data_IF_570603290396
#
_entry.id   IF_570603290396
#
_cell.length_a   1.000
_cell.length_b   1.000
_cell.length_c   1.000
_cell.angle_alpha   90.00
_cell.angle_beta   90.00
_cell.angle_gamma   90.00
#
_symmetry.space_group_name_H-M   'P 1'
#
loop_
_entity.id
_entity.type
_entity.pdbx_description
1 polymer ?
#
# COMPACT_ATOMS: atom_id res chain seq x y z
N UNK A 1 7.28 -7.50 -10.31
CA UNK A 1 7.22 -7.16 -8.86
C UNK A 1 8.52 -7.73 -7.83
N UNK A 2 9.05 -6.47 -7.35
CA UNK A 2 10.16 -7.43 -6.40
C UNK A 2 9.95 -6.24 -4.89
N UNK A 3 9.94 -6.77 -4.46
CA UNK A 3 9.75 -6.63 -2.44
C UNK A 3 11.42 -6.15 -2.13
N UNK A 4 11.84 -5.05 -1.61
CA UNK A 4 12.80 -4.77 -0.81
C UNK A 4 12.39 -4.46 0.77
N UNK A 5 12.87 -5.11 1.57
CA UNK A 5 13.24 -4.03 2.92
C UNK A 5 14.56 -3.63 3.66
N UNK A 6 14.34 -2.41 4.24
CA UNK A 6 15.12 -1.70 5.34
C UNK A 6 14.54 -1.66 6.90
N UNK A 7 15.24 -1.12 7.19
CA UNK A 7 14.64 -0.59 8.78
C UNK A 7 13.22 0.36 8.82
N UNK A 8 12.19 0.23 9.14
CA UNK A 8 11.01 1.10 9.19
C UNK A 8 10.34 0.85 7.89
N UNK A 9 11.43 0.38 7.17
CA UNK A 9 10.77 0.92 4.88
C UNK A 9 10.54 -0.74 4.17
N UNK A 10 9.24 -0.53 3.48
CA UNK A 10 9.00 -1.86 2.59
C UNK A 10 9.08 -0.93 1.68
N UNK A 11 9.74 -1.51 0.10
CA UNK A 11 9.53 -0.85 -1.16
C UNK A 11 9.23 -2.39 -1.43
N UNK A 12 8.34 -2.04 -3.10
CA UNK A 12 7.59 -2.65 -3.99
C UNK A 12 7.61 -2.07 -5.06
N UNK A 13 8.79 -2.52 -6.42
CA UNK A 13 8.52 -1.98 -7.22
C UNK A 13 8.19 -2.82 -8.68
N UNK A 14 7.07 -2.12 -9.31
CA UNK A 14 6.16 -2.94 -10.36
C UNK A 14 6.88 -2.66 -11.65
N UNK A 15 7.46 -4.11 -12.29
CA UNK A 15 8.33 -4.06 -13.57
C UNK A 15 6.96 -4.06 -14.76
N UNK A 16 6.02 -4.59 -14.24
CA UNK A 16 4.30 -4.43 -15.05
C UNK A 16 3.50 -3.93 -14.03
N UNK A 17 2.07 -3.51 -14.78
CA UNK A 17 1.02 -2.99 -13.93
C UNK A 17 0.68 -4.84 -13.16
N UNK A 18 0.20 -4.26 -12.18
CA UNK A 18 -0.74 -5.35 -11.33
C UNK A 18 -2.24 -5.09 -11.74
N UNK A 19 -2.54 -6.29 -12.41
CA UNK A 19 -4.08 -5.84 -12.62
C UNK A 19 -4.53 -7.20 -11.52
N UNK A 20 -6.10 -6.62 -10.86
CA UNK A 20 -6.59 -6.90 -9.99
C UNK A 20 -5.42 -6.77 -8.46
N UNK A 21 -6.42 -8.45 -7.45
CA UNK A 21 -5.43 -7.90 -5.99
C UNK A 21 -4.22 -9.06 -6.21
N UNK A 22 -3.30 -7.82 -5.33
CA UNK A 22 -1.70 -8.33 -4.92
C UNK A 22 -1.69 -8.39 -3.49
N UNK A 23 -0.68 -9.10 -2.85
CA UNK A 23 -0.02 -9.34 -1.68
C UNK A 23 1.44 -8.89 -0.93
N UNK A 24 1.45 -9.04 -0.28
CA UNK A 24 2.68 -8.46 0.29
C UNK A 24 3.75 -10.08 -0.43
N UNK A 25 3.25 -11.39 -0.08
CA UNK A 25 3.65 -12.81 -0.49
C UNK A 25 3.95 -12.46 -1.93
N UNK A 26 3.38 -12.06 -2.76
CA UNK A 26 3.26 -12.06 -4.20
C UNK A 26 4.02 -10.91 -4.57
N UNK A 27 4.36 -9.84 -3.95
CA UNK A 27 5.32 -8.73 -3.99
C UNK A 27 6.68 -9.66 -3.59
N UNK A 28 6.84 -10.53 -2.82
CA UNK A 28 8.20 -10.96 -2.64
C UNK A 28 8.72 -11.26 -1.23
N UNK A 29 7.47 -10.76 -0.09
CA UNK A 29 8.13 -11.21 1.50
C UNK A 29 7.73 -12.87 1.61
N UNK A 30 8.96 -13.23 1.96
CA UNK A 30 9.27 -14.41 2.04
C UNK A 30 8.42 -15.01 4.00
N UNK A 31 8.59 -14.12 4.50
CA UNK A 31 8.66 -14.22 6.12
C UNK A 31 6.79 -14.36 6.11
N UNK A 32 6.34 -14.92 6.86
CA UNK A 32 4.96 -14.59 7.77
C UNK A 32 4.51 -13.33 7.77
N UNK A 33 5.08 -12.14 8.42
CA UNK A 33 4.76 -11.28 8.39
C UNK A 33 6.24 -10.34 8.61
N UNK A 34 5.87 -8.88 8.48
CA UNK A 34 7.50 -7.79 8.58
C UNK A 34 6.74 -7.03 9.84
N UNK A 35 7.59 -7.11 10.64
CA UNK A 35 7.79 -6.29 12.10
C UNK A 35 8.01 -4.71 11.76
N UNK A 36 7.51 -3.73 12.27
CA UNK A 36 7.43 -2.68 12.26
C UNK A 36 8.21 -2.19 13.44
N UNK A 37 9.29 -2.21 13.49
CA UNK A 37 9.86 -1.45 14.44
C UNK A 37 9.78 0.39 15.25
N UNK A 38 9.80 0.62 15.84
CA UNK A 38 9.23 1.87 16.34
C UNK A 38 7.99 2.47 15.87
N UNK A 39 7.12 1.33 15.50
CA UNK A 39 5.64 1.93 15.39
C UNK A 39 5.60 3.00 13.84
N UNK A 40 6.78 3.19 13.29
CA UNK A 40 6.34 3.80 11.93
C UNK A 40 6.61 3.15 10.79
N UNK A 41 5.64 2.69 10.06
CA UNK A 41 5.92 2.16 8.39
C UNK A 41 5.36 3.13 7.66
N UNK A 42 6.88 3.18 6.78
CA UNK A 42 7.00 3.72 5.36
C UNK A 42 7.20 2.56 4.05
N UNK A 43 5.75 2.69 3.99
CA UNK A 43 5.62 1.02 2.44
C UNK A 43 5.42 2.26 0.87
N UNK A 44 6.44 1.92 0.40
CA UNK A 44 6.98 3.05 -0.85
C UNK A 44 6.12 1.78 -2.26
N UNK A 45 5.65 2.03 -2.96
CA UNK A 45 4.87 1.07 -4.09
C UNK A 45 5.42 2.02 -5.55
N UNK A 46 6.46 1.73 -6.16
CA UNK A 46 7.01 2.18 -7.75
C UNK A 46 6.16 1.36 -8.63
N UNK A 47 4.83 2.11 -8.91
CA UNK A 47 3.95 1.48 -10.35
C UNK A 47 4.47 1.47 -11.44
N UNK A 48 5.30 2.49 -11.93
CA UNK A 48 5.94 2.97 -13.41
C UNK A 48 5.21 3.65 -13.75
N UNK A 49 5.10 2.96 -15.40
CA UNK A 49 4.01 3.56 -16.52
C UNK A 49 2.84 3.08 -16.31
N UNK A 50 1.76 3.66 -16.12
CA UNK A 50 0.68 2.95 -15.71
C UNK A 50 -0.74 4.11 -16.31
N UNK A 51 -0.21 5.28 -16.92
CA UNK A 51 -0.76 6.23 -18.00
C UNK A 51 -2.35 5.26 -18.98
N UNK A 52 -1.86 4.12 -19.25
CA UNK A 52 -2.97 3.77 -20.21
C UNK A 52 -4.05 2.85 -19.68
N UNK A 53 -3.73 2.67 -18.32
CA UNK A 53 -4.70 1.65 -17.25
C UNK A 53 -5.55 2.57 -16.88
N UNK A 54 -6.54 1.89 -16.33
CA UNK A 54 -7.66 2.57 -15.53
C UNK A 54 -7.47 2.16 -13.44
N UNK A 55 -7.63 3.09 -12.90
CA UNK A 55 -7.97 2.69 -11.46
C UNK A 55 -9.23 1.99 -11.11
N UNK A 56 -9.57 0.86 -10.16
CA UNK A 56 -10.27 0.47 -9.77
C UNK A 56 -11.60 1.50 -9.35
N UNK A 57 -13.11 1.26 -9.55
CA UNK A 57 -13.83 2.06 -8.97
C UNK A 57 -13.61 2.66 -7.41
N UNK A 58 -12.42 1.72 -6.82
CA UNK A 58 -12.24 2.37 -5.37
C UNK A 58 -10.97 1.41 -4.78
N UNK A 59 -10.20 1.91 -5.26
CA UNK A 59 -8.80 1.19 -5.16
C UNK A 59 -8.46 1.13 -3.46
N UNK A 60 -8.17 -0.07 -3.16
CA UNK A 60 -8.19 -0.92 -1.85
C UNK A 60 -6.35 -0.99 -1.17
N UNK A 61 -6.22 -0.42 -0.05
CA UNK A 61 -4.96 -1.35 0.99
C UNK A 61 -5.81 -1.99 2.10
N UNK A 62 -5.30 -3.01 2.12
CA UNK A 62 -5.95 -4.02 3.07
C UNK A 62 -4.52 -4.57 3.99
N UNK A 63 -3.55 -3.72 5.42
CA UNK A 63 -3.29 -4.22 5.75
C UNK A 63 -3.68 -5.18 7.80
N UNK A 64 -3.09 -6.35 7.37
CA UNK A 64 -3.45 -7.41 8.06
C UNK A 64 -2.23 -7.53 9.39
N UNK A 65 -2.74 -7.63 10.43
CA UNK A 65 -2.05 -7.67 11.80
C UNK A 65 -1.95 -9.29 12.33
N UNK A 66 -0.66 -9.41 12.73
CA UNK A 66 -1.00 -10.52 13.51
C UNK A 66 -1.77 -11.07 14.99
N UNK A 67 -1.71 -9.26 15.44
CA UNK A 67 -2.69 -9.13 16.73
C UNK A 67 -3.44 -8.14 16.69
N UNK A 68 -4.10 -7.62 16.99
CA UNK A 68 -5.29 -6.60 18.37
C UNK A 68 -4.05 -5.63 18.21
N UNK A 69 -3.99 -4.44 17.04
CA UNK A 69 -4.11 -2.64 17.85
C UNK A 69 -4.32 -2.52 18.42
N UNK A 70 -3.83 -0.88 19.33
CA UNK A 70 -4.40 -0.50 19.64
C UNK A 70 -5.58 0.86 18.83
N UNK A 71 -4.20 1.49 18.06
CA UNK A 71 -4.28 3.04 17.31
C UNK A 71 -3.45 2.94 15.87
N UNK A 72 -4.05 3.24 15.52
CA UNK A 72 -2.72 3.62 14.27
C UNK A 72 -3.52 4.77 13.50
N UNK A 73 -2.34 5.88 12.85
CA UNK A 73 -2.81 7.21 11.91
C UNK A 73 -1.67 6.89 10.49
N UNK A 74 -2.80 6.85 9.50
CA UNK A 74 -2.26 7.20 7.93
C UNK A 74 -2.56 7.93 7.61
N UNK A 75 -1.12 8.20 6.42
CA UNK A 75 -0.94 9.41 5.53
C UNK A 75 -0.78 8.73 4.09
N UNK A 76 -1.80 9.00 3.29
CA UNK A 76 -1.35 7.97 1.96
C UNK A 76 -0.85 9.02 1.05
N UNK A 77 0.24 9.01 0.15
CA UNK A 77 0.77 10.15 -0.87
C UNK A 77 0.67 9.44 -2.50
N UNK A 78 0.09 10.12 -3.27
CA UNK A 78 0.37 9.75 -4.39
C UNK A 78 0.95 10.64 -5.37
N UNK A 79 2.46 10.72 -6.11
CA UNK A 79 3.32 11.24 -6.70
C UNK A 79 3.81 12.26 -5.89
N UNK A 80 3.45 12.46 -4.84
CA UNK A 80 3.86 13.67 -3.56
C UNK A 80 2.72 14.68 -3.16
N UNK A 81 1.39 14.15 -3.57
CA UNK A 81 0.10 14.55 -2.77
C UNK A 81 -0.36 13.89 -2.04
N UNK A 82 -0.61 13.95 -0.77
CA UNK A 82 -1.63 13.61 0.18
C UNK A 82 -2.93 13.23 -0.36
N UNK A 83 -3.37 11.77 -0.38
CA UNK A 83 -4.53 11.41 -1.22
C UNK A 83 -5.56 11.06 -0.18
N UNK A 84 -5.09 10.43 1.26
CA UNK A 84 -5.77 10.16 2.26
C UNK A 84 -5.55 10.26 3.90
N UNK A 85 -6.03 10.54 4.69
CA UNK A 85 -5.53 10.72 5.91
C UNK A 85 -6.95 9.92 6.51
N UNK A 86 -6.28 9.01 7.38
CA UNK A 86 -7.19 8.13 8.45
C UNK A 86 -6.80 8.26 9.85
N UNK A 87 -7.57 7.65 10.90
CA UNK A 87 -7.18 7.09 12.04
C UNK A 87 -7.96 5.46 12.18
N UNK A 88 -7.51 5.16 12.91
CA UNK A 88 -8.00 3.65 13.21
C UNK A 88 -7.89 3.35 15.04
N UNK A 89 -8.65 2.96 15.87
CA UNK A 89 -8.80 3.09 16.71
C UNK A 89 -8.62 1.85 17.94
N UNK A 90 -9.23 0.86 16.59
CA UNK A 90 -8.78 -0.79 17.27
C UNK A 90 -8.90 -1.87 16.23
N UNK A 91 -8.09 -3.10 15.81
CA UNK A 91 -8.20 -3.78 15.12
C UNK A 91 -7.10 -4.77 14.47
N UNK A 92 -7.85 -6.36 14.15
CA UNK A 92 -6.59 -7.11 13.71
C UNK A 92 -6.35 -6.64 12.11
N UNK A 93 -7.06 -6.00 11.82
CA UNK A 93 -7.09 -5.11 10.08
C UNK A 93 -7.40 -3.98 9.95
N UNK A 94 -6.58 -3.24 9.07
CA UNK A 94 -6.69 -1.75 8.48
C UNK A 94 -7.24 -1.95 7.19
N UNK A 95 -8.22 -0.99 6.75
CA UNK A 95 -8.92 -1.23 5.42
C UNK A 95 -8.89 0.44 5.02
N UNK A 96 -7.96 0.70 4.18
CA UNK A 96 -8.38 1.66 2.96
C UNK A 96 -8.50 1.81 2.00
N UNK A 97 -9.20 2.82 1.70
CA UNK A 97 -10.04 3.13 0.26
C UNK A 97 -9.69 4.56 -0.17
N UNK A 98 -8.28 3.98 -1.61
CA UNK A 98 -8.55 5.34 -2.06
C UNK A 98 -8.80 6.40 -2.74
N UNK A 99 -9.03 7.18 -3.21
CA UNK A 99 -9.42 8.46 -3.90
C UNK A 99 -8.82 8.11 -5.58
N UNK A 100 -9.90 7.79 -6.26
CA UNK A 100 -9.52 7.07 -7.92
C UNK A 100 -8.98 8.78 -8.42
N UNK A 101 -10.15 9.59 -7.88
CA UNK A 101 -10.57 10.69 -9.09
C UNK A 101 -8.80 11.54 -8.70
N UNK A 102 -8.86 12.07 -7.90
CA UNK A 102 -7.54 12.45 -7.00
C UNK A 102 -6.32 11.57 -7.53
N UNK A 103 -6.16 9.97 -7.50
CA UNK A 103 -5.01 9.67 -7.87
C UNK A 103 -4.72 9.83 -9.53
N UNK A 104 -6.31 9.62 -10.34
CA UNK A 104 -6.15 10.15 -11.66
C UNK A 104 -5.91 11.35 -12.10
N UNK A 105 -5.52 12.61 -11.50
CA UNK A 105 -5.06 13.32 -12.32
C UNK A 105 -4.01 13.64 -11.62
N UNK A 106 -2.89 12.67 -10.70
CA UNK A 106 -1.92 13.11 -10.63
C UNK A 106 -0.91 12.03 -11.50
N UNK A 107 -1.10 10.95 -12.21
CA UNK A 107 -0.60 10.47 -13.20
C UNK A 107 0.83 11.11 -13.89
N UNK A 108 1.69 11.03 -13.68
CA UNK A 108 2.93 10.82 -14.40
C UNK A 108 3.27 10.41 -15.89
N UNK A 109 3.82 10.80 -16.38
CA UNK A 109 3.67 9.62 -17.41
C UNK A 109 5.12 8.68 -17.62
N UNK A 110 6.08 9.18 -16.82
CA UNK A 110 7.19 8.19 -16.71
C UNK A 110 7.03 7.33 -14.66
N UNK A 111 6.44 8.06 -14.29
CA UNK A 111 6.91 7.00 -12.92
C UNK A 111 5.90 8.04 -11.96
N UNK A 112 4.90 6.32 -11.28
CA UNK A 112 4.20 6.55 -10.31
C UNK A 112 4.16 5.95 -9.15
N UNK A 113 4.38 6.98 -7.86
CA UNK A 113 4.23 6.27 -6.28
C UNK A 113 3.74 6.55 -5.69
N UNK A 114 2.92 5.34 -5.10
CA UNK A 114 2.42 5.53 -3.73
C UNK A 114 3.16 4.90 -2.63
N UNK A 115 2.74 6.08 -1.86
CA UNK A 115 3.81 6.38 -0.75
C UNK A 115 2.74 5.98 0.54
N UNK A 116 2.94 4.71 1.43
CA UNK A 116 1.63 4.61 2.86
C UNK A 116 2.42 5.01 3.83
N UNK A 117 2.26 6.10 4.67
CA UNK A 117 2.51 6.20 6.12
C UNK A 117 1.51 5.15 6.69
N UNK A 118 2.22 4.75 7.98
CA UNK A 118 1.46 4.06 8.72
C UNK A 118 1.92 4.72 10.26
N UNK A 119 1.43 5.32 11.61
CA UNK A 119 1.85 5.15 12.64
C UNK A 119 1.32 4.73 14.04
N UNK A 120 1.77 3.84 14.20
CA UNK A 120 1.50 2.81 15.47
C UNK A 120 1.68 3.06 16.59
N UNK A 121 1.02 3.26 17.50
CA UNK A 121 0.90 3.43 19.10
C UNK A 121 2.02 2.48 19.91
N UNK A 122 2.20 0.88 18.52
CA UNK A 122 3.20 -0.11 19.43
C UNK A 122 3.47 -0.59 18.18
N UNK A 123 4.36 -1.92 18.91
CA UNK A 123 5.35 -2.63 17.60
C UNK A 123 3.96 -3.30 17.13
N UNK A 124 4.23 -3.37 15.83
CA UNK A 124 2.83 -4.44 14.87
C UNK A 124 3.70 -4.92 13.99
N UNK A 125 3.02 -6.58 13.70
CA UNK A 125 3.39 -7.41 13.01
C UNK A 125 2.75 -7.56 11.79
N UNK A 126 2.87 -6.94 10.56
CA UNK A 126 2.05 -7.20 9.09
C UNK A 126 2.10 -8.12 8.21
N UNK A 127 1.28 -9.00 8.14
CA UNK A 127 1.02 -10.22 7.25
C UNK A 127 1.45 -10.47 6.35
N UNK A 128 1.95 -11.19 5.81
CA UNK A 128 2.24 -11.03 4.01
C UNK A 128 1.40 -11.57 3.41
N UNK A 129 0.03 -11.84 4.26
CA UNK A 129 -1.54 -11.54 3.11
C UNK A 129 -2.05 -10.11 3.01
N UNK A 130 -1.50 -9.36 3.81
CA UNK A 130 -1.41 -8.01 3.49
C UNK A 130 -1.49 -7.21 1.94
N UNK A 131 -2.71 -6.98 1.00
CA UNK A 131 -3.06 -6.93 0.33
C UNK A 131 -3.41 -5.54 -0.46
N UNK A 132 -3.26 -5.59 -2.03
CA UNK A 132 -3.39 -4.17 -2.66
C UNK A 132 -4.22 -4.59 -3.86
N UNK A 133 -5.16 -3.94 -3.78
CA UNK A 133 -5.97 -3.21 -5.13
C UNK A 133 -6.21 -2.38 -5.96
N UNK A 134 -5.24 -2.04 -6.89
CA UNK A 134 -5.02 -0.95 -7.49
C UNK A 134 -5.57 -0.22 -9.17
N UNK A 135 -5.39 -1.67 -9.97
CA UNK A 135 -5.47 -1.59 -11.55
C UNK A 135 -6.78 -2.24 -11.85
N UNK A 136 -7.85 -1.72 -12.57
CA UNK A 136 -8.75 -2.20 -13.32
C UNK A 136 -8.55 -3.91 -14.15
N UNK A 137 -8.82 -4.68 -14.61
CA UNK A 137 -8.46 -5.46 -15.59
C UNK A 137 -8.67 -5.03 -16.93
N UNK A 138 -7.25 -4.89 -17.66
CA UNK A 138 -8.33 -4.41 -19.41
C UNK A 138 -9.22 -5.45 -19.70
N UNK A 139 -10.56 -5.21 -19.89
CA UNK A 139 -11.38 -5.36 -20.52
C UNK A 139 -11.41 -5.98 -21.63
N UNK A 140 -11.40 -7.09 -22.16
CA UNK A 140 -11.30 -7.79 -23.41
C UNK A 140 -12.94 -6.59 -24.15
#
# INVERSE_FOLDING_TARGET
>A
MKLSTTEGQLKIVMDKPAFNKFSLKEAGLKESSYTVEGGNLRLKIELGYIQDYRFYKMPIIELEYEKNIKESGWIIEFNGENILEAKDHSGSKTVLLLNRNKMSKLINRHENNLIIHGDFSEEVNIKNSSSFNFLEEQGH
#
